data_IF_165860359684
#
_entry.id   IF_165860359684
#
_cell.length_a   1.000
_cell.length_b   1.000
_cell.length_c   1.000
_cell.angle_alpha   90.00
_cell.angle_beta   90.00
_cell.angle_gamma   90.00
#
_symmetry.space_group_name_H-M   'P 1'
#
loop_
_entity.id
_entity.type
_entity.pdbx_description
1 polymer ?
#
# COMPACT_ATOMS: atom_id res chain seq x y z
N UNK A 1 -11.85 -12.22 3.73
CA UNK A 1 -10.53 -11.74 3.00
C UNK A 1 -10.14 -10.86 2.03
N UNK A 2 -10.04 -9.26 2.47
CA UNK A 2 -10.08 -8.44 1.27
C UNK A 2 -8.67 -8.29 0.53
N UNK A 3 -8.56 -7.54 -0.22
CA UNK A 3 -6.86 -7.04 -1.33
C UNK A 3 -6.74 -5.91 -0.96
N UNK A 4 -5.49 -5.26 -0.80
CA UNK A 4 -5.49 -3.96 -0.79
C UNK A 4 -4.18 -3.54 -1.36
N UNK A 5 -4.36 -2.37 -2.02
CA UNK A 5 -2.65 -1.64 -2.30
C UNK A 5 -1.97 -0.42 -1.59
N UNK A 6 -1.37 -0.41 -1.03
CA UNK A 6 -0.81 0.34 -0.35
C UNK A 6 0.91 0.75 -0.74
N UNK A 7 0.71 2.17 -0.78
CA UNK A 7 1.88 2.96 -1.57
C UNK A 7 2.97 3.61 -0.29
N UNK A 8 4.40 3.16 -0.66
CA UNK A 8 5.17 4.26 0.09
C UNK A 8 6.71 4.22 -1.05
N UNK A 9 7.54 5.55 -0.49
CA UNK A 9 8.42 6.38 -1.12
C UNK A 9 9.15 4.88 -0.66
N UNK A 10 10.11 4.09 -1.12
CA UNK A 10 11.73 3.48 -0.59
C UNK A 10 12.22 4.18 -0.07
N UNK A 11 12.59 5.45 -0.47
CA UNK A 11 14.08 6.45 0.45
C UNK A 11 13.01 6.82 1.68
N UNK A 12 11.93 6.32 1.98
CA UNK A 12 11.38 7.26 3.46
C UNK A 12 11.23 5.75 3.97
N UNK A 13 10.16 4.56 3.19
CA UNK A 13 10.12 3.39 4.26
C UNK A 13 9.73 2.73 2.91
N UNK A 14 11.26 1.34 2.95
CA UNK A 14 10.65 0.33 1.68
C UNK A 14 9.70 -1.00 2.45
N UNK A 15 10.04 -1.66 1.45
CA UNK A 15 9.69 -2.89 1.79
C UNK A 15 10.80 -4.04 2.68
N UNK A 16 12.10 -3.47 2.80
CA UNK A 16 12.97 -3.94 3.48
C UNK A 16 13.11 -3.78 4.96
N UNK A 17 12.83 -1.89 5.11
CA UNK A 17 12.42 -1.20 6.33
C UNK A 17 11.24 -2.34 6.76
N UNK A 18 10.21 -2.90 6.58
CA UNK A 18 9.82 -3.50 6.96
C UNK A 18 9.69 -4.91 7.21
N UNK A 19 10.45 -5.46 6.56
CA UNK A 19 10.63 -6.92 6.80
C UNK A 19 11.67 -7.25 7.78
N UNK A 20 12.42 -5.47 7.76
CA UNK A 20 13.66 -5.29 9.30
C UNK A 20 12.58 -4.82 10.11
N UNK A 21 11.72 -4.18 10.47
CA UNK A 21 11.12 -3.76 11.51
C UNK A 21 9.55 -5.42 12.04
N UNK A 22 9.70 -5.99 10.78
CA UNK A 22 8.67 -6.63 11.40
C UNK A 22 7.26 -6.21 11.19
N UNK A 23 6.78 -5.48 12.46
CA UNK A 23 5.65 -4.66 12.21
C UNK A 23 5.60 -3.40 12.45
N UNK A 24 4.86 -2.74 11.03
CA UNK A 24 4.46 -0.95 11.87
C UNK A 24 3.15 -0.62 11.68
N UNK A 25 3.19 0.79 12.26
CA UNK A 25 1.93 1.26 12.04
C UNK A 25 2.30 2.34 10.71
N UNK A 26 0.55 2.03 9.77
CA UNK A 26 0.70 2.67 8.69
C UNK A 26 0.71 4.38 8.56
N UNK A 27 0.92 4.94 9.66
CA UNK A 27 0.95 6.37 9.38
C UNK A 27 0.65 7.03 8.07
N UNK A 28 0.31 8.49 8.63
CA UNK A 28 0.56 9.89 7.31
C UNK A 28 -0.52 9.53 6.32
N UNK A 29 -1.51 8.79 6.44
CA UNK A 29 -2.53 9.20 5.35
C UNK A 29 -3.31 10.45 5.36
N UNK A 30 -3.38 11.27 4.45
CA UNK A 30 -3.99 12.84 4.90
C UNK A 30 -4.87 12.57 3.59
N UNK A 31 -5.67 11.48 3.09
CA UNK A 31 -6.99 11.86 2.04
C UNK A 31 -7.66 11.30 2.58
N UNK A 32 -9.44 11.45 2.69
CA UNK A 32 -10.35 11.40 3.57
C UNK A 32 -10.84 10.24 2.68
N UNK A 33 -10.57 9.36 1.34
CA UNK A 33 -11.27 8.18 0.90
C UNK A 33 -10.49 7.04 1.71
N UNK A 34 -8.83 7.78 1.38
CA UNK A 34 -7.83 6.21 1.97
C UNK A 34 -8.21 6.28 3.25
N UNK A 35 -8.23 7.42 3.97
CA UNK A 35 -8.66 7.17 5.59
C UNK A 35 -9.76 6.02 5.67
N UNK A 36 -11.26 6.44 4.97
CA UNK A 36 -12.39 5.82 5.10
C UNK A 36 -12.16 4.04 4.73
N UNK A 37 -11.31 3.89 3.98
CA UNK A 37 -11.19 2.76 3.81
C UNK A 37 -10.25 2.16 4.61
N UNK A 38 -9.28 2.61 4.97
CA UNK A 38 -8.15 1.91 6.22
C UNK A 38 -9.50 1.77 7.40
N UNK A 39 -10.22 3.02 7.64
CA UNK A 39 -11.07 2.80 8.98
C UNK A 39 -11.92 1.90 8.93
N UNK A 40 -12.93 1.99 7.89
CA UNK A 40 -13.80 0.89 7.93
C UNK A 40 -13.97 -0.09 7.13
N UNK A 41 -12.94 -0.31 6.89
CA UNK A 41 -13.01 -1.96 5.63
C UNK A 41 -11.83 -2.76 5.82
N UNK A 42 -10.79 -1.74 5.73
CA UNK A 42 -9.66 -3.07 6.26
C UNK A 42 -9.73 -3.28 7.60
N UNK A 43 -9.89 -5.72 7.74
CA UNK A 43 -9.97 -5.93 8.60
C UNK A 43 -8.23 -7.00 8.94
N UNK A 44 -8.66 -7.23 10.18
CA UNK A 44 -7.20 -7.79 11.03
C UNK A 44 -7.05 -9.50 9.53
N UNK A 45 -5.99 -9.92 8.98
CA UNK A 45 -5.51 -11.05 8.06
C UNK A 45 -5.83 -10.48 6.44
N UNK A 46 -6.49 -8.97 6.03
CA UNK A 46 -6.18 -8.92 4.91
C UNK A 46 -5.03 -8.58 4.45
N UNK A 47 -4.65 -8.51 3.14
CA UNK A 47 -3.45 -8.82 2.10
C UNK A 47 -3.15 -7.34 1.39
N UNK A 48 -2.46 -6.92 1.65
CA UNK A 48 -1.95 -6.07 0.74
C UNK A 48 -0.70 -5.72 -0.07
N UNK A 49 -0.68 -5.38 -1.11
CA UNK A 49 0.61 -5.32 -2.30
C UNK A 49 1.10 -4.12 -1.75
N UNK A 50 2.50 -4.14 -1.38
CA UNK A 50 3.38 -3.04 -0.96
C UNK A 50 3.87 -3.05 -2.06
N UNK A 51 3.23 -1.12 -2.29
CA UNK A 51 3.36 -0.78 -3.63
C UNK A 51 5.02 0.57 -3.65
N UNK A 52 6.40 0.66 -4.25
CA UNK A 52 7.10 1.26 -4.46
C UNK A 52 6.38 2.87 -5.12
N UNK A 53 6.63 3.88 -4.84
CA UNK A 53 6.22 4.95 -5.65
C UNK A 53 7.10 6.12 -5.12
N UNK A 54 7.23 6.99 -6.36
CA UNK A 54 8.37 8.01 -5.87
C UNK A 54 9.39 7.63 -6.29
N UNK A 55 9.60 6.89 -7.03
CA UNK A 55 10.94 5.81 -7.68
C UNK A 55 11.78 5.58 -8.99
N UNK A 56 12.56 5.56 -9.13
CA UNK A 56 13.07 5.42 -10.57
C UNK A 56 12.06 4.27 -11.47
N UNK A 57 11.90 2.84 -11.13
CA UNK A 57 10.93 2.02 -11.38
C UNK A 57 9.81 1.53 -10.17
N UNK A 58 8.65 2.33 -10.16
CA UNK A 58 7.38 2.30 -8.95
C UNK A 58 6.78 0.83 -9.88
N UNK A 59 6.41 0.55 -8.37
CA UNK A 59 5.77 -1.09 -9.25
C UNK A 59 5.15 -1.46 -7.50
N UNK A 60 4.61 -3.17 -7.80
CA UNK A 60 4.97 -3.45 -6.74
C UNK A 60 6.28 -4.23 -5.94
N UNK A 61 6.14 -4.07 -5.05
CA UNK A 61 7.32 -4.93 -4.71
C UNK A 61 7.09 -6.08 -3.32
N UNK A 62 5.78 -6.64 -2.67
CA UNK A 62 5.64 -7.71 -2.41
C UNK A 62 4.09 -7.63 -1.57
N UNK A 63 4.16 -8.71 -0.52
CA UNK A 63 2.87 -8.52 0.49
C UNK A 63 3.06 -8.21 1.98
N UNK A 64 2.34 -7.72 2.06
CA UNK A 64 1.82 -7.47 3.83
C UNK A 64 0.68 -7.54 4.15
N UNK A 65 0.18 -8.01 5.70
CA UNK A 65 -0.72 -8.23 6.10
C UNK A 65 -1.27 -7.33 6.98
N UNK A 66 -2.64 -6.95 7.45
CA UNK A 66 -3.23 -6.45 8.42
C UNK A 66 -3.22 -6.98 9.39
N UNK A 67 -2.52 -6.37 10.49
CA UNK A 67 -2.26 -7.31 11.76
C UNK A 67 -3.20 -6.64 12.43
N UNK A 68 -3.41 -4.80 12.77
CA UNK A 68 -4.63 -4.65 13.24
C UNK A 68 -5.11 -3.59 12.43
N UNK A 69 -6.74 -3.67 12.59
CA UNK A 69 -7.74 -3.02 12.46
C UNK A 69 -7.66 -1.39 12.40
N UNK A 70 -8.30 -0.72 11.88
CA UNK A 70 -8.05 0.88 11.62
C UNK A 70 -8.32 1.80 13.12
N UNK A 71 -7.56 2.59 13.59
CA UNK A 71 -7.39 2.85 14.71
C UNK A 71 -6.85 4.56 14.50
N UNK A 72 -7.40 5.46 15.81
CA UNK A 72 -6.50 6.82 15.21
C UNK A 72 -4.99 7.13 15.25
N UNK A 73 -4.65 7.59 14.04
CA UNK A 73 -2.91 7.64 13.71
C UNK A 73 -2.88 9.14 14.72
N UNK A 74 -2.48 8.79 16.09
CA UNK A 74 -1.78 10.04 16.77
C UNK A 74 -0.45 11.22 16.58
N UNK A 75 0.36 10.35 15.62
CA UNK A 75 0.93 11.41 14.88
C UNK A 75 0.35 12.59 14.25
N UNK A 76 -0.95 12.55 14.08
CA UNK A 76 -1.90 14.36 13.74
C UNK A 76 -1.81 14.77 15.17
N UNK A 77 -1.58 14.85 16.32
CA UNK A 77 -1.48 15.57 17.68
C UNK A 77 -0.20 16.00 17.82
N UNK A 78 0.76 15.61 17.45
CA UNK A 78 2.24 16.37 17.74
C UNK A 78 2.86 17.11 16.41
N UNK A 79 2.97 18.62 17.08
CA UNK A 79 2.90 19.76 16.78
C UNK A 79 3.99 19.68 16.17
N UNK A 80 5.24 18.64 16.11
CA UNK A 80 6.32 18.64 15.85
C UNK A 80 6.61 17.72 14.69
N UNK A 81 5.52 16.61 14.60
CA UNK A 81 5.44 15.50 14.16
C UNK A 81 4.88 16.03 12.35
N UNK A 82 5.63 15.45 11.15
CA UNK A 82 5.60 16.01 9.88
C UNK A 82 4.14 15.69 9.10
N UNK A 83 3.21 15.31 9.94
CA UNK A 83 1.63 15.14 9.49
C UNK A 83 0.94 15.55 10.67
N UNK A 84 1.57 16.39 11.41
CA UNK A 84 0.41 17.54 12.02
C UNK A 84 -0.91 17.54 11.62
N UNK A 85 -1.98 17.58 12.32
CA UNK A 85 -3.19 18.59 12.33
C UNK A 85 -3.71 18.82 12.96
N UNK A 86 -3.97 20.33 13.61
CA UNK A 86 -4.01 21.14 14.50
C UNK A 86 -5.54 20.91 14.90
N UNK A 87 -6.54 20.49 14.00
CA UNK A 87 -8.10 19.98 13.78
C UNK A 87 -8.28 18.37 14.61
N UNK A 88 -6.99 17.91 15.10
CA UNK A 88 -7.52 16.35 15.07
C UNK A 88 -7.01 16.73 16.35
N UNK A 89 -7.88 15.64 17.34
CA UNK A 89 -7.31 15.61 18.62
C UNK A 89 -7.71 14.33 19.12
N UNK A 90 -7.21 13.84 20.55
CA UNK A 90 -8.07 12.45 20.63
C UNK A 90 -9.45 11.99 20.63
N UNK A 91 -10.23 13.32 21.26
CA UNK A 91 -11.45 13.40 21.51
C UNK A 91 -12.47 13.06 20.00
N UNK A 92 -11.52 13.86 19.04
CA UNK A 92 -12.14 13.91 17.40
C UNK A 92 -10.62 13.65 16.43
N UNK A 93 -10.50 12.38 16.56
CA UNK A 93 -9.55 12.06 15.33
C UNK A 93 -9.87 12.24 13.88
N UNK A 94 -9.39 12.91 13.47
CA UNK A 94 -9.47 13.30 12.09
C UNK A 94 -8.73 12.11 10.42
N UNK A 95 -7.44 11.02 11.75
CA UNK A 95 -6.93 10.76 10.56
C UNK A 95 -6.54 9.22 11.16
N UNK A 96 -6.98 8.07 10.51
CA UNK A 96 -6.71 6.68 10.69
C UNK A 96 -5.71 5.87 10.22
N UNK A 97 -5.08 4.72 11.10
CA UNK A 97 -4.18 4.08 10.60
C UNK A 97 -4.52 2.62 11.30
N UNK A 98 -3.58 2.09 10.51
CA UNK A 98 -3.80 0.24 10.84
C UNK A 98 -2.06 -0.14 10.80
N UNK A 99 -2.04 -1.47 11.46
CA UNK A 99 -0.50 -2.26 11.74
C UNK A 99 -0.57 -2.75 10.71
N UNK A 100 0.55 -2.85 10.10
CA UNK A 100 0.86 -3.70 8.92
C UNK A 100 2.55 -4.71 9.03
N UNK A 101 2.27 -5.93 9.03
CA UNK A 101 2.94 -6.73 8.84
C UNK A 101 3.81 -6.90 7.95
N UNK A 102 5.39 -7.45 7.49
CA UNK A 102 6.13 -8.12 6.19
C UNK A 102 5.71 -9.20 6.55
N UNK A 103 5.10 -9.72 5.12
CA UNK A 103 4.66 -10.68 4.60
C UNK A 103 5.98 -11.98 3.89
N UNK A 104 5.96 -11.43 2.65
CA UNK A 104 6.86 -11.68 0.87
C UNK A 104 7.74 -10.50 0.57
N UNK A 105 8.61 -10.24 0.10
CA UNK A 105 9.01 -10.00 -1.01
C UNK A 105 8.83 -10.48 -1.83
N UNK A 106 8.78 -9.77 -3.26
CA UNK A 106 8.77 -10.50 -4.54
C UNK A 106 10.64 -10.93 -4.94
N UNK A 107 10.65 -11.74 -5.72
CA UNK A 107 11.52 -11.56 -6.58
C UNK A 107 12.04 -10.71 -7.84
N UNK A 108 10.93 -10.25 -8.40
CA UNK A 108 10.97 -9.18 -9.05
C UNK A 108 10.01 -8.06 -8.70
N UNK A 109 10.56 -6.43 -9.21
CA UNK A 109 9.47 -5.81 -8.91
C UNK A 109 8.74 -5.88 -10.13
N UNK A 110 6.86 -5.81 -10.24
CA UNK A 110 6.23 -5.78 -10.84
C UNK A 110 6.07 -4.09 -11.51
N UNK A 111 5.86 -3.98 -12.53
CA UNK A 111 6.35 -2.29 -12.91
C UNK A 111 5.03 -1.33 -13.14
N UNK A 112 4.73 -0.85 -12.96
CA UNK A 112 3.12 0.20 -12.99
C UNK A 112 3.23 0.09 -14.77
N UNK A 113 4.66 0.25 -15.37
CA UNK A 113 4.12 -0.13 -16.82
C UNK A 113 3.54 -1.21 -17.52
N UNK A 114 4.26 -2.13 -16.72
CA UNK A 114 3.29 -3.47 -17.18
C UNK A 114 2.08 -3.64 -16.55
N UNK A 115 1.77 -3.11 -15.16
CA UNK A 115 0.21 -2.94 -14.88
C UNK A 115 -0.39 -2.14 -15.90
N UNK A 116 -0.10 -1.44 -16.43
CA UNK A 116 -0.88 -0.36 -17.33
C UNK A 116 -1.05 -0.69 -19.30
N UNK A 117 -0.11 -1.96 -18.74
CA UNK A 117 -0.18 -2.75 -20.52
C UNK A 117 -1.27 -3.55 -20.45
N UNK A 118 -1.24 -4.50 -19.35
CA UNK A 118 -2.45 -5.47 -18.99
C UNK A 118 -3.87 -4.86 -19.27
N UNK A 119 -4.69 -5.17 -20.86
CA UNK A 119 -5.99 -4.99 -20.94
C UNK A 119 -7.22 -5.42 -19.54
N UNK A 120 -6.53 -6.83 -18.65
CA UNK A 120 -7.17 -7.00 -17.60
C UNK A 120 -7.08 -6.79 -16.68
N UNK A 121 -6.17 -5.48 -16.39
CA UNK A 121 -5.76 -4.31 -15.41
C UNK A 121 -6.60 -3.57 -15.41
N UNK A 122 -7.25 -3.03 -16.85
CA UNK A 122 -7.55 -1.54 -16.91
C UNK A 122 -8.60 -0.61 -16.06
N UNK A 123 -9.25 -1.69 -15.35
CA UNK A 123 -9.94 -0.99 -14.65
C UNK A 123 -9.55 -1.32 -12.82
N UNK A 124 -8.32 -1.55 -12.92
CA UNK A 124 -7.81 -1.08 -11.72
C UNK A 124 -7.73 0.40 -11.37
N UNK A 125 -7.72 0.58 -10.10
CA UNK A 125 -7.94 2.03 -9.42
C UNK A 125 -6.07 2.85 -9.74
N UNK A 126 -5.02 1.76 -9.49
CA UNK A 126 -3.95 1.86 -9.68
C UNK A 126 -3.89 2.83 -10.92
N UNK A 127 -4.11 2.04 -12.19
CA UNK A 127 -3.88 2.95 -13.38
C UNK A 127 -4.94 3.31 -13.84
N UNK A 128 -6.09 3.58 -13.36
CA UNK A 128 -6.97 4.62 -14.07
C UNK A 128 -6.40 6.41 -14.01
N UNK A 129 -6.98 6.54 -15.00
CA UNK A 129 -5.98 8.14 -14.97
C UNK A 129 -6.74 9.04 -14.02
N UNK A 130 -5.48 9.80 -13.63
CA UNK A 130 -5.87 11.01 -12.68
C UNK A 130 -6.51 10.33 -10.88
N UNK A 131 -5.63 9.03 -10.64
CA UNK A 131 -5.73 8.56 -9.40
C UNK A 131 -4.86 9.03 -9.39
N UNK A 132 -5.18 9.22 -7.28
CA UNK A 132 -4.05 10.26 -6.97
C UNK A 132 -3.94 9.21 -5.04
N UNK A 133 -4.95 8.15 -5.07
CA UNK A 133 -5.02 7.40 -3.57
C UNK A 133 -3.33 6.52 -2.98
N UNK A 134 -2.98 6.58 -2.20
CA UNK A 134 -2.15 5.99 -1.99
C UNK A 134 -2.53 4.43 -0.86
N UNK A 135 -4.14 4.70 -1.32
CA UNK A 135 -4.61 3.43 -0.71
C UNK A 135 -5.74 3.18 -1.46
N UNK A 136 -5.41 1.59 -2.07
CA UNK A 136 -6.41 1.35 -2.89
C UNK A 136 -7.19 -0.32 -2.80
N UNK A 137 -8.42 -0.36 -2.86
CA UNK A 137 -8.99 -2.01 -3.22
C UNK A 137 -7.90 -2.71 -4.43
N UNK A 138 -8.18 -3.80 -4.11
CA UNK A 138 -7.62 -4.73 -5.44
C UNK A 138 -8.47 -5.62 -4.86
N UNK A 139 -9.24 -6.18 -6.53
CA UNK A 139 -10.25 -7.59 -6.63
C UNK A 139 -9.64 -8.76 -6.76
N UNK A 140 -10.26 -9.87 -6.16
CA UNK A 140 -9.54 -11.11 -6.18
C UNK A 140 -8.85 -11.45 -7.45
N UNK A 141 -9.00 -11.29 -8.46
CA UNK A 141 -8.54 -11.29 -9.78
C UNK A 141 -7.51 -10.50 -10.33
N UNK A 142 -7.67 -8.72 -9.87
CA UNK A 142 -6.60 -8.13 -9.85
C UNK A 142 -5.02 -9.05 -9.31
N UNK A 143 -5.19 -9.11 -8.14
CA UNK A 143 -4.50 -9.76 -6.69
C UNK A 143 -3.77 -11.29 -7.91
N UNK A 144 -4.70 -12.52 -8.24
CA UNK A 144 -4.16 -13.55 -8.46
C UNK A 144 -3.06 -13.02 -10.35
N UNK A 145 -3.50 -12.13 -10.74
CA UNK A 145 -2.98 -11.74 -11.77
C UNK A 145 -1.65 -10.76 -11.73
N UNK A 146 -1.62 -10.49 -10.53
CA UNK A 146 -0.52 -9.78 -10.51
C UNK A 146 0.91 -10.46 -9.64
N UNK A 147 -0.22 -11.36 -8.64
CA UNK A 147 1.18 -12.51 -7.44
C UNK A 147 1.72 -13.62 -8.74
N UNK A 148 0.75 -13.71 -9.87
CA UNK A 148 1.42 -14.68 -11.30
C UNK A 148 2.57 -13.96 -11.63
N UNK A 149 2.73 -13.12 -12.54
CA UNK A 149 3.17 -11.48 -12.53
C UNK A 149 4.49 -11.22 -12.21
N UNK A 150 5.10 -11.83 -10.55
CA UNK A 150 5.44 -11.39 -9.45
C UNK A 150 6.20 -12.93 -9.36
N UNK A 151 5.69 -13.71 -9.94
CA UNK A 151 6.19 -15.31 -10.04
C UNK A 151 6.61 -15.60 -11.62
N UNK A 152 6.71 -15.37 -12.15
CA UNK A 152 7.18 -15.19 -13.73
C UNK A 152 8.76 -15.00 -13.69
N UNK A 153 9.11 -15.97 -13.66
CA UNK A 153 11.22 -15.60 -14.38
C UNK A 153 11.11 -15.09 -15.22
N UNK A 154 11.31 -14.05 -15.10
CA UNK A 154 11.81 -12.91 -16.78
C UNK A 154 12.90 -13.72 -17.32
N UNK A 155 12.47 -14.65 -18.47
CA UNK A 155 13.50 -14.99 -19.17
C UNK A 155 13.62 -13.58 -20.59
N UNK A 156 14.51 -12.87 -19.83
CA UNK A 156 15.01 -12.05 -20.36
C UNK A 156 16.77 -12.11 -20.91
N UNK A 157 16.88 -13.32 -22.37
CA UNK A 157 17.91 -13.63 -22.93
C UNK A 157 17.28 -14.24 -24.29
N UNK A 158 16.64 -13.57 -24.90
CA UNK A 158 16.08 -14.07 -26.16
C UNK A 158 16.01 -12.60 -26.86
N UNK A 159 17.19 -12.00 -27.39
CA UNK A 159 17.30 -11.78 -28.59
C UNK A 159 18.93 -11.36 -28.90
#
# INVERSE_FOLDING_TARGET
MNYWLMKSEPDVFGIDDLKRVGVEPWDGVRNYQARNMMRDQMQVGDLAFFYHSNTKVPGVVGIMEIVRAGYPDDCAWDPEHKYYDPKSSPDNPRWYRVDVAYKETFPQVVPLETLKSMPQLADMALVRRGNRLSIMPVTADEWEIIQQMAKMETDHDAC
#
